data_IF_663726314302
#
_entry.id   IF_663726314302
#
_cell.length_a   1.000
_cell.length_b   1.000
_cell.length_c   1.000
_cell.angle_alpha   90.00
_cell.angle_beta   90.00
_cell.angle_gamma   90.00
#
_symmetry.space_group_name_H-M   'P 1'
#
loop_
_entity.id
_entity.type
_entity.pdbx_description
1 polymer ?
#
# COMPACT_ATOMS: atom_id res chain seq x y z
N UNK A 1 -1.95 24.04 -17.63
CA UNK A 1 -3.64 23.60 -17.64
C UNK A 1 -3.32 22.11 -18.89
N UNK A 2 -3.16 22.58 -19.67
CA UNK A 2 -2.97 21.35 -20.63
C UNK A 2 -2.56 20.02 -20.11
N UNK A 3 -1.26 20.45 -19.88
CA UNK A 3 -0.32 19.23 -19.50
C UNK A 3 -1.29 18.43 -17.82
N UNK A 4 -1.48 19.05 -16.98
CA UNK A 4 -2.40 18.42 -15.82
C UNK A 4 -3.83 17.56 -16.43
N UNK A 5 -4.79 18.54 -17.42
CA UNK A 5 -5.39 17.09 -17.54
C UNK A 5 -5.45 16.08 -18.53
N UNK A 6 -3.94 15.90 -19.39
CA UNK A 6 -3.92 15.10 -19.92
C UNK A 6 -3.06 13.90 -18.76
N UNK A 7 -2.98 14.00 -17.35
CA UNK A 7 -1.95 13.46 -16.33
C UNK A 7 -3.03 12.91 -15.64
N UNK A 8 -4.27 14.06 -15.45
CA UNK A 8 -5.66 13.55 -14.72
C UNK A 8 -5.90 12.08 -15.33
N UNK A 9 -5.96 12.34 -16.99
CA UNK A 9 -6.51 11.20 -18.46
C UNK A 9 -5.81 9.54 -17.68
N UNK A 10 -3.98 10.06 -17.47
CA UNK A 10 -3.44 9.18 -17.45
C UNK A 10 -3.57 7.89 -15.94
N UNK A 11 -3.70 9.19 -15.04
CA UNK A 11 -4.09 8.26 -13.97
C UNK A 11 -5.18 7.47 -13.89
N UNK A 12 -6.11 7.77 -14.35
CA UNK A 12 -7.77 7.21 -14.46
C UNK A 12 -7.29 5.89 -15.40
N UNK A 13 -6.94 5.92 -16.61
CA UNK A 13 -6.61 4.90 -17.31
C UNK A 13 -5.51 4.09 -16.52
N UNK A 14 -4.81 3.92 -15.88
CA UNK A 14 -3.65 3.24 -15.08
C UNK A 14 -4.27 2.76 -13.65
N UNK A 15 -5.15 3.42 -12.81
CA UNK A 15 -6.28 2.78 -12.36
C UNK A 15 -7.25 1.35 -12.83
N UNK A 16 -7.34 1.96 -13.92
CA UNK A 16 -8.49 0.69 -14.85
C UNK A 16 -7.61 -0.29 -15.59
N UNK A 17 -6.16 0.16 -15.54
CA UNK A 17 -5.64 -0.93 -16.35
C UNK A 17 -5.19 -1.75 -14.76
N UNK A 18 -4.68 -1.13 -13.72
CA UNK A 18 -4.35 -1.93 -12.57
C UNK A 18 -5.39 -3.16 -12.40
N UNK A 19 -7.02 -2.59 -12.50
CA UNK A 19 -8.25 -3.27 -11.96
C UNK A 19 -7.94 -4.55 -13.01
N UNK A 20 -8.56 -4.05 -14.60
CA UNK A 20 -7.96 -5.13 -15.27
C UNK A 20 -7.29 -6.26 -15.17
N UNK A 21 -6.11 -5.86 -15.34
CA UNK A 21 -4.98 -6.88 -14.71
C UNK A 21 -4.96 -8.16 -13.83
N UNK A 22 -5.20 -7.24 -12.29
CA UNK A 22 -5.38 -7.47 -11.25
C UNK A 22 -6.99 -9.06 -11.52
N UNK A 23 -7.99 -8.08 -11.46
CA UNK A 23 -9.22 -9.06 -11.61
C UNK A 23 -9.10 -10.27 -12.90
N UNK A 24 -9.38 -9.17 -13.80
CA UNK A 24 -8.73 -10.59 -14.71
C UNK A 24 -7.80 -11.63 -14.83
N UNK A 25 -6.80 -11.13 -14.08
CA UNK A 25 -5.56 -12.65 -13.82
C UNK A 25 -6.67 -13.76 -12.65
N UNK A 26 -7.71 -13.43 -12.19
CA UNK A 26 -7.82 -13.68 -11.03
C UNK A 26 -9.52 -14.59 -11.50
N UNK A 27 -9.97 -13.75 -11.63
CA UNK A 27 -11.48 -14.71 -12.43
C UNK A 27 -11.20 -15.44 -13.82
N UNK A 28 -10.05 -14.71 -14.87
CA UNK A 28 -9.71 -16.29 -16.09
C UNK A 28 -8.57 -16.85 -15.55
N UNK A 29 -7.96 -16.71 -14.86
CA UNK A 29 -6.21 -17.36 -14.38
C UNK A 29 -5.76 -17.13 -15.41
N UNK A 30 -5.35 -15.58 -16.24
CA UNK A 30 -4.43 -15.13 -17.13
C UNK A 30 -3.33 -15.20 -16.19
N UNK A 31 -1.92 -15.46 -16.84
CA UNK A 31 -0.72 -15.57 -16.15
C UNK A 31 -0.07 -14.18 -16.23
N UNK A 32 -0.63 -12.95 -15.86
CA UNK A 32 0.45 -11.90 -15.87
C UNK A 32 0.91 -11.88 -14.78
N UNK A 33 2.16 -11.59 -14.65
CA UNK A 33 3.44 -11.39 -13.93
C UNK A 33 2.99 -10.86 -12.73
N UNK A 34 2.84 -10.81 -11.50
CA UNK A 34 3.15 -10.10 -10.62
C UNK A 34 3.86 -8.56 -10.51
N UNK A 35 4.77 -8.99 -11.07
CA UNK A 35 5.52 -7.90 -10.96
C UNK A 35 5.17 -6.56 -12.07
N UNK A 36 4.51 -7.02 -13.29
CA UNK A 36 4.14 -6.21 -13.99
C UNK A 36 2.39 -5.33 -13.40
N UNK A 37 1.63 -5.99 -12.52
CA UNK A 37 0.68 -5.60 -12.12
C UNK A 37 1.49 -4.15 -10.72
N UNK A 38 2.52 -5.25 -10.23
CA UNK A 38 2.93 -3.57 -8.95
C UNK A 38 3.54 -2.79 -10.17
N UNK A 39 4.45 -2.93 -11.16
CA UNK A 39 4.87 -1.45 -12.04
C UNK A 39 3.52 -0.71 -12.32
N UNK A 40 2.39 -1.53 -12.88
CA UNK A 40 1.18 -0.23 -12.61
C UNK A 40 1.16 0.80 -11.34
N UNK A 41 1.12 -0.11 -10.44
CA UNK A 41 0.61 0.82 -9.09
C UNK A 41 2.15 1.47 -9.10
N UNK A 42 3.06 1.23 -9.29
CA UNK A 42 4.48 2.33 -9.00
C UNK A 42 4.25 3.30 -10.01
N UNK A 43 4.14 3.26 -11.56
CA UNK A 43 4.02 4.25 -11.98
C UNK A 43 2.73 5.66 -11.85
N UNK A 44 1.92 4.58 -11.13
CA UNK A 44 0.85 5.45 -10.97
C UNK A 44 1.34 6.37 -9.79
N UNK A 45 1.87 5.81 -8.35
CA UNK A 45 2.10 6.28 -7.50
C UNK A 45 3.87 7.38 -7.72
N UNK A 46 4.25 7.02 -8.81
CA UNK A 46 5.21 7.97 -9.29
C UNK A 46 4.43 9.69 -9.72
N UNK A 47 3.64 8.95 -10.79
CA UNK A 47 2.94 10.18 -11.31
C UNK A 47 2.10 11.29 -10.62
N UNK A 48 1.14 10.52 -9.74
CA UNK A 48 0.13 11.10 -8.86
C UNK A 48 0.95 11.83 -8.02
N UNK A 49 2.28 11.24 -7.40
CA UNK A 49 3.39 12.11 -6.62
C UNK A 49 3.86 12.75 -6.83
N UNK A 50 4.49 12.80 -8.41
CA UNK A 50 4.90 14.00 -8.64
C UNK A 50 4.25 15.57 -8.90
N UNK A 51 2.99 15.05 -9.45
CA UNK A 51 2.39 16.65 -9.47
C UNK A 51 1.93 17.30 -8.27
N UNK A 52 2.26 16.66 -7.26
CA UNK A 52 2.13 17.24 -5.61
C UNK A 52 3.43 17.97 -5.32
N UNK A 53 4.44 16.90 -5.19
CA UNK A 53 5.37 17.09 -4.60
C UNK A 53 6.78 17.35 -5.40
N UNK A 54 6.41 17.06 -6.87
CA UNK A 54 7.65 17.28 -7.85
C UNK A 54 8.48 16.29 -7.82
N UNK A 55 9.15 15.65 -8.76
CA UNK A 55 9.99 15.08 -8.71
C UNK A 55 11.00 14.69 -7.74
N UNK A 56 11.57 15.96 -7.68
CA UNK A 56 12.59 15.70 -6.08
C UNK A 56 11.34 15.29 -4.75
N UNK A 57 10.71 15.91 -4.87
CA UNK A 57 9.97 15.13 -3.27
C UNK A 57 9.52 13.39 -3.36
N UNK A 58 9.42 13.22 -4.94
CA UNK A 58 8.85 12.13 -4.83
C UNK A 58 9.65 11.19 -4.70
N UNK A 59 10.70 11.46 -5.39
CA UNK A 59 12.23 11.05 -4.91
C UNK A 59 12.75 10.35 -3.86
N UNK A 60 12.90 11.63 -2.94
CA UNK A 60 12.97 11.81 -1.50
C UNK A 60 11.92 10.92 -0.58
N UNK A 61 10.74 10.44 -1.07
CA UNK A 61 9.71 9.86 -0.71
C UNK A 61 10.67 8.53 -0.81
N UNK A 62 10.40 7.94 -2.06
CA UNK A 62 11.26 6.55 -2.36
C UNK A 62 12.99 6.31 -2.18
N UNK A 63 13.38 7.36 -1.58
CA UNK A 63 15.02 6.78 -1.06
C UNK A 63 14.62 6.45 0.26
N UNK A 64 14.28 7.62 0.99
CA UNK A 64 13.34 7.58 2.22
C UNK A 64 12.20 6.00 2.29
N UNK A 65 11.97 5.62 1.73
CA UNK A 65 10.72 4.27 1.87
C UNK A 65 11.48 3.21 1.56
N UNK A 66 12.85 2.76 0.50
CA UNK A 66 13.11 2.19 -0.03
C UNK A 66 14.89 2.02 1.19
N UNK A 67 15.23 2.62 1.76
CA UNK A 67 16.17 2.90 2.67
C UNK A 67 16.02 2.04 3.72
N UNK A 68 14.82 3.01 4.39
CA UNK A 68 14.10 2.17 5.95
C UNK A 68 13.54 1.00 5.56
N UNK A 69 12.93 0.50 4.64
CA UNK A 69 12.22 -1.01 4.33
C UNK A 69 13.38 -1.55 4.02
N UNK A 70 14.53 -1.91 3.62
CA UNK A 70 15.43 -2.14 2.84
C UNK A 70 16.45 -2.58 4.14
N UNK A 71 16.52 -1.92 4.84
CA UNK A 71 17.32 -1.91 6.62
C UNK A 71 16.21 -3.03 7.47
N UNK A 72 15.21 -2.35 7.67
CA UNK A 72 14.13 -3.37 8.58
C UNK A 72 13.98 -4.80 8.39
N UNK A 73 13.70 -4.96 6.84
CA UNK A 73 13.68 -6.34 6.66
C UNK A 73 14.89 -7.22 6.78
N UNK A 74 16.23 -6.46 6.70
CA UNK A 74 17.29 -7.14 6.51
C UNK A 74 17.53 -8.21 7.89
N UNK A 75 17.08 -6.75 8.73
CA UNK A 75 16.96 -6.59 10.07
C UNK A 75 16.92 -7.71 10.67
N UNK A 76 14.99 -7.82 10.26
CA UNK A 76 14.11 -8.55 11.12
C UNK A 76 14.44 -9.99 10.42
N UNK A 77 14.97 -10.24 9.39
CA UNK A 77 15.10 -11.68 8.81
C UNK A 77 16.17 -12.59 9.65
N UNK A 78 17.33 -11.38 9.57
CA UNK A 78 18.70 -11.91 11.01
C UNK A 78 18.17 -11.82 12.47
N UNK A 79 17.36 -11.18 12.79
CA UNK A 79 17.32 -10.74 14.22
C UNK A 79 15.83 -10.92 14.78
N UNK A 80 14.51 -11.03 14.18
CA UNK A 80 13.65 -11.04 13.87
C UNK A 80 12.78 -9.53 14.61
N UNK A 81 13.43 -8.60 14.32
CA UNK A 81 13.33 -7.12 15.11
C UNK A 81 12.95 -6.47 13.65
N UNK A 82 11.88 -5.74 13.39
CA UNK A 82 10.62 -5.81 13.69
C UNK A 82 9.35 -7.02 13.40
N UNK A 83 9.64 -7.92 12.11
CA UNK A 83 8.58 -7.97 12.02
C UNK A 83 8.23 -9.85 12.96
N UNK A 84 9.60 -10.33 13.21
CA UNK A 84 9.44 -11.34 13.44
C UNK A 84 10.58 -12.46 12.34
N UNK A 85 10.49 -13.75 13.31
CA UNK A 85 11.87 -14.48 11.88
C UNK A 85 10.88 -14.96 10.80
N UNK A 86 11.52 -14.67 9.93
CA UNK A 86 11.03 -15.30 8.89
C UNK A 86 12.18 -15.22 7.63
N UNK A 87 11.85 -15.58 6.36
CA UNK A 87 12.83 -15.96 5.06
C UNK A 87 12.33 -15.69 4.20
N UNK A 88 12.58 -14.88 3.15
CA UNK A 88 12.15 -15.11 1.50
C UNK A 88 12.45 -16.53 0.77
N UNK A 89 11.34 -17.10 0.28
CA UNK A 89 11.63 -17.74 -0.94
C UNK A 89 12.21 -17.61 -2.03
N UNK A 90 12.64 -18.08 -3.36
CA UNK A 90 13.18 -18.04 -4.77
C UNK A 90 11.83 -17.44 -5.35
N UNK A 91 11.37 -17.25 -5.29
CA UNK A 91 9.91 -17.09 -6.26
C UNK A 91 9.56 -15.80 -6.57
N UNK A 92 10.07 -15.02 -5.58
CA UNK A 92 9.99 -13.48 -5.84
C UNK A 92 11.27 -13.20 -6.72
N UNK A 93 12.18 -14.12 -7.10
CA UNK A 93 13.12 -13.63 -7.94
C UNK A 93 14.32 -12.81 -7.40
N UNK A 94 15.19 -12.12 -8.09
CA UNK A 94 16.85 -11.59 -7.45
C UNK A 94 16.34 -10.90 -6.10
N UNK A 95 17.53 -10.99 -5.27
CA UNK A 95 17.30 -9.97 -4.05
C UNK A 95 18.66 -9.18 -3.75
N UNK A 96 18.32 -8.17 -2.64
CA UNK A 96 19.25 -7.22 -2.49
C UNK A 96 19.93 -7.12 -1.09
N UNK A 97 20.69 -8.08 -0.85
CA UNK A 97 20.98 -8.95 0.54
C UNK A 97 19.78 -9.86 0.72
N UNK A 98 18.92 -10.06 1.61
CA UNK A 98 17.80 -11.31 1.76
C UNK A 98 16.88 -10.74 1.20
N UNK A 99 16.34 -9.60 0.87
CA UNK A 99 14.70 -8.73 0.43
C UNK A 99 14.97 -9.01 -1.11
N UNK A 100 13.92 -9.56 -2.08
CA UNK A 100 14.01 -9.80 -3.61
C UNK A 100 13.67 -8.06 -3.60
N UNK A 101 13.89 -8.15 -4.85
CA UNK A 101 14.32 -6.45 -5.54
C UNK A 101 12.29 -6.28 -5.50
N UNK A 102 11.43 -6.88 -5.90
CA UNK A 102 9.61 -6.59 -5.54
C UNK A 102 9.74 -5.84 -4.70
N UNK A 103 10.10 -6.26 -3.62
CA UNK A 103 9.35 -5.55 -2.11
C UNK A 103 9.75 -4.28 -2.04
N UNK A 104 10.85 -3.67 -2.21
CA UNK A 104 10.74 -2.01 -2.14
C UNK A 104 9.80 -1.66 -2.99
N UNK A 105 9.47 -1.81 -4.76
CA UNK A 105 8.69 -1.39 -5.11
C UNK A 105 7.02 -1.56 -4.83
N UNK A 106 7.03 -2.50 -4.00
CA UNK A 106 5.33 -2.85 -3.08
C UNK A 106 5.85 -1.75 -2.06
N UNK A 107 6.29 -1.56 -1.10
CA UNK A 107 6.25 -0.87 -0.13
C UNK A 107 6.03 0.89 -0.77
N UNK A 108 6.49 1.38 -1.88
CA UNK A 108 6.71 2.72 -2.41
C UNK A 108 5.52 2.55 -2.80
N UNK A 109 4.71 1.95 -3.70
CA UNK A 109 3.71 2.21 -4.07
C UNK A 109 2.20 1.70 -3.30
N UNK A 110 2.25 1.00 -2.28
CA UNK A 110 1.25 0.67 -1.23
C UNK A 110 1.70 2.18 0.01
N UNK A 111 2.70 2.17 0.06
CA UNK A 111 2.66 3.61 1.59
C UNK A 111 3.11 4.58 0.72
N UNK A 112 2.49 4.95 -0.82
CA UNK A 112 1.99 5.83 -1.65
C UNK A 112 1.10 6.41 -1.08
N UNK A 113 0.70 5.56 -1.86
CA UNK A 113 -1.26 5.55 -1.67
C UNK A 113 -1.64 5.89 0.09
N UNK A 114 -1.31 5.22 0.98
CA UNK A 114 -1.64 4.74 2.50
C UNK A 114 -0.94 6.64 2.61
N UNK A 115 -0.71 6.94 2.40
CA UNK A 115 0.15 8.52 2.43
C UNK A 115 -1.08 9.36 1.66
N UNK A 116 -1.51 9.35 0.70
CA UNK A 116 -1.99 9.98 -0.29
C UNK A 116 -3.50 9.99 0.66
N UNK A 117 -4.37 8.83 1.18
CA UNK A 117 -5.17 8.83 1.58
C UNK A 117 -5.20 9.08 2.83
N UNK A 118 -3.95 9.55 3.50
CA UNK A 118 -4.24 9.65 5.22
C UNK A 118 -3.90 11.20 4.63
N UNK A 119 -3.88 11.91 3.61
CA UNK A 119 -3.94 13.40 3.53
C UNK A 119 -5.10 13.76 3.31
N UNK A 120 -6.03 13.02 2.97
CA UNK A 120 -7.15 13.16 2.29
C UNK A 120 -7.98 13.10 3.84
N UNK A 121 -7.88 12.20 4.90
CA UNK A 121 -8.58 11.95 5.97
C UNK A 121 -8.12 12.56 6.62
N UNK A 122 -7.03 13.34 7.38
CA UNK A 122 -6.52 14.48 7.91
C UNK A 122 -6.17 15.87 7.46
N UNK A 123 -5.12 15.84 6.29
CA UNK A 123 -4.91 17.45 6.14
C UNK A 123 -3.22 16.99 5.68
N UNK A 124 -3.02 17.81 4.82
CA UNK A 124 -1.59 18.25 4.36
C UNK A 124 -0.71 18.49 5.08
N UNK A 125 0.26 17.57 4.89
CA UNK A 125 1.79 18.05 5.57
C UNK A 125 2.89 19.10 4.87
N UNK A 126 2.74 20.34 5.37
CA UNK A 126 3.47 21.36 4.78
C UNK A 126 4.09 22.35 6.11
N UNK A 127 5.12 23.01 5.62
CA UNK A 127 6.19 23.62 6.66
C UNK A 127 5.43 24.59 8.00
N UNK A 128 3.84 25.13 7.42
CA UNK A 128 3.42 25.55 8.52
C UNK A 128 2.25 24.40 8.98
N UNK A 129 2.58 23.39 8.44
CA UNK A 129 1.26 22.16 9.30
C UNK A 129 2.31 21.94 10.92
N UNK A 130 0.85 22.07 11.90
CA UNK A 130 0.70 21.67 13.34
C UNK A 130 1.77 20.57 13.45
N UNK A 131 2.11 20.33 14.61
CA UNK A 131 2.73 19.35 15.09
C UNK A 131 1.86 17.93 15.11
N UNK A 132 1.06 18.35 15.19
CA UNK A 132 -0.03 17.34 15.52
C UNK A 132 -0.45 16.82 13.93
N UNK A 133 -0.46 17.45 12.85
CA UNK A 133 -1.00 17.50 11.69
C UNK A 133 0.47 16.39 10.89
N UNK A 134 1.80 16.86 11.41
CA UNK A 134 2.98 16.09 11.10
C UNK A 134 2.99 14.92 11.92
N UNK A 135 2.74 14.67 12.60
CA UNK A 135 2.67 12.94 13.35
C UNK A 135 1.13 12.28 13.45
N UNK A 136 0.14 12.96 13.01
CA UNK A 136 -1.28 12.01 12.61
C UNK A 136 -1.18 11.71 11.17
N UNK A 137 -0.45 12.01 10.19
CA UNK A 137 -0.55 11.61 8.88
C UNK A 137 0.22 10.61 8.93
N UNK A 138 1.60 10.31 9.32
CA UNK A 138 2.46 9.12 9.22
C UNK A 138 1.75 7.86 9.60
N UNK A 139 0.93 8.62 10.99
CA UNK A 139 0.17 7.86 11.90
C UNK A 139 -0.99 6.75 11.78
N UNK A 140 -1.30 7.72 10.89
CA UNK A 140 -2.44 6.86 10.19
C UNK A 140 -2.47 6.40 8.90
N UNK A 141 -1.59 7.05 8.58
CA UNK A 141 -0.99 6.19 6.97
C UNK A 141 -0.25 5.01 7.63
N UNK A 142 -0.03 4.59 8.29
CA UNK A 142 0.44 3.58 8.84
C UNK A 142 -0.61 2.51 9.16
N UNK A 143 -1.19 2.54 9.92
CA UNK A 143 -2.38 1.82 9.99
C UNK A 143 -3.16 1.40 8.40
N UNK A 144 -3.15 2.22 7.96
CA UNK A 144 -3.52 2.23 6.52
C UNK A 144 -2.91 1.14 5.35
N UNK A 145 -1.22 1.24 5.60
CA UNK A 145 -0.66 0.28 5.25
C UNK A 145 -0.45 -1.28 6.20
N UNK A 146 -1.20 -1.16 7.11
CA UNK A 146 -1.10 -1.94 8.02
C UNK A 146 -2.79 -3.16 7.28
N UNK A 147 -3.58 -2.04 7.39
CA UNK A 147 -5.03 -3.06 6.70
C UNK A 147 -4.74 -3.87 4.72
N UNK A 148 -3.57 -2.84 4.40
CA UNK A 148 -3.31 -3.88 2.83
C UNK A 148 -2.71 -4.88 3.77
N UNK A 149 -1.90 -5.33 4.57
CA UNK A 149 -1.09 -6.45 4.57
C UNK A 149 -1.66 -7.23 5.65
N UNK A 150 -2.74 -6.89 6.27
CA UNK A 150 -3.87 -7.60 7.07
C UNK A 150 -4.86 -8.41 5.39
N UNK A 151 -4.83 -7.90 4.43
CA UNK A 151 -5.96 -8.51 3.08
C UNK A 151 -4.80 -9.50 2.57
N UNK A 152 -3.46 -9.08 2.50
CA UNK A 152 -2.50 -9.93 1.16
C UNK A 152 -1.82 -10.41 1.99
N UNK A 153 -0.94 -10.24 3.75
CA UNK A 153 -0.14 -11.50 3.60
C UNK A 153 -0.45 -13.25 4.23
N UNK A 154 -1.42 -13.51 4.55
CA UNK A 154 -2.17 -14.65 5.08
C UNK A 154 -1.83 -15.31 3.18
N UNK A 155 -2.29 -15.01 2.14
CA UNK A 155 -2.20 -15.27 0.81
C UNK A 155 -0.80 -15.35 0.35
N UNK A 156 -0.18 -14.51 0.72
CA UNK A 156 1.35 -14.13 -0.08
C UNK A 156 2.66 -15.64 1.07
N UNK A 157 2.20 -15.35 1.85
CA UNK A 157 3.04 -16.49 2.97
C UNK A 157 2.60 -17.58 2.98
N UNK A 158 1.18 -17.89 3.53
CA UNK A 158 0.78 -19.36 3.81
C UNK A 158 0.42 -20.01 2.82
N UNK A 159 -0.42 -19.38 1.66
CA UNK A 159 -1.10 -19.86 0.08
C UNK A 159 0.02 -19.87 -0.69
N UNK A 160 0.76 -18.97 -0.66
CA UNK A 160 1.82 -18.81 -1.98
C UNK A 160 3.03 -18.93 -1.85
N UNK A 161 3.34 -18.68 -0.65
CA UNK A 161 5.20 -19.19 0.37
C UNK A 161 5.92 -17.86 -0.66
N UNK A 162 5.89 -17.32 -0.71
CA UNK A 162 7.07 -16.13 -0.85
C UNK A 162 8.03 -15.36 0.49
N UNK A 163 7.31 -16.34 1.01
CA UNK A 163 7.92 -15.88 2.46
C UNK A 163 7.48 -16.99 3.39
N UNK A 164 8.25 -17.23 4.47
CA UNK A 164 7.99 -18.29 5.28
C UNK A 164 8.18 -17.79 6.54
N UNK A 165 6.86 -17.60 7.71
CA UNK A 165 6.91 -17.54 8.73
C UNK A 165 7.07 -18.66 9.85
N UNK A 166 8.57 -18.86 10.35
CA UNK A 166 9.26 -19.93 10.58
C UNK A 166 8.45 -20.29 12.28
N UNK A 167 7.74 -19.02 13.06
CA UNK A 167 7.11 -19.58 14.11
C UNK A 167 5.70 -19.51 13.91
N UNK A 168 5.10 -19.60 12.86
CA UNK A 168 3.82 -19.39 12.78
C UNK A 168 3.40 -18.05 13.24
N UNK A 169 1.83 -18.16 13.22
CA UNK A 169 1.26 -17.00 14.09
C UNK A 169 -0.57 -17.69 13.57
N UNK A 170 -0.76 -16.51 14.76
CA UNK A 170 -2.14 -16.94 15.06
C UNK A 170 -3.01 -16.49 13.73
N UNK A 171 -2.70 -15.86 12.47
CA UNK A 171 -2.98 -15.50 11.75
C UNK A 171 -3.15 -15.73 10.59
N UNK A 172 -3.78 -17.50 10.47
CA UNK A 172 -3.24 -18.16 9.30
C UNK A 172 -2.24 -18.41 9.37
N UNK A 173 -1.17 -18.25 10.23
CA UNK A 173 0.66 -18.64 9.76
C UNK A 173 0.92 -17.14 9.99
N UNK A 174 0.71 -15.65 10.19
CA UNK A 174 1.20 -14.85 10.26
C UNK A 174 1.35 -14.39 12.05
N UNK A 175 2.41 -14.16 12.49
CA UNK A 175 2.52 -13.30 13.60
C UNK A 175 2.05 -12.27 14.04
N UNK A 176 1.40 -11.78 15.12
CA UNK A 176 1.26 -10.52 15.46
C UNK A 176 2.41 -9.37 15.28
N UNK A 177 3.71 -10.08 15.56
CA UNK A 177 4.27 -8.80 15.32
C UNK A 177 5.10 -8.54 13.80
N UNK A 178 4.61 -9.58 12.98
CA UNK A 178 4.11 -8.73 11.45
C UNK A 178 3.67 -7.51 10.89
N UNK A 179 2.29 -7.60 11.66
CA UNK A 179 1.89 -6.50 11.73
C UNK A 179 2.22 -5.14 12.52
N UNK A 180 2.65 -5.04 13.70
CA UNK A 180 3.62 -4.42 14.39
C UNK A 180 4.57 -3.58 13.78
N UNK A 181 5.13 -5.05 12.87
CA UNK A 181 6.67 -4.08 12.39
C UNK A 181 6.22 -3.45 11.59
N UNK A 182 5.13 -4.11 10.57
CA UNK A 182 4.77 -3.35 9.89
C UNK A 182 4.27 -1.65 9.70
N UNK A 183 3.33 -1.64 10.82
CA UNK A 183 3.63 -0.30 11.46
C UNK A 183 4.75 0.50 11.69
N UNK A 184 5.81 0.36 12.26
CA UNK A 184 6.70 0.63 12.78
C UNK A 184 7.58 1.00 11.36
N UNK A 185 7.68 0.10 10.73
CA UNK A 185 8.24 0.62 9.69
C UNK A 185 7.89 1.64 8.62
N UNK A 186 6.30 1.33 8.44
CA UNK A 186 5.78 2.53 7.82
C UNK A 186 5.69 3.59 8.20
N UNK A 187 5.40 3.82 9.74
CA UNK A 187 5.79 5.12 10.47
C UNK A 187 7.03 5.87 10.45
N UNK A 188 8.18 5.05 11.19
CA UNK A 188 9.51 5.54 10.53
C UNK A 188 10.01 6.62 9.29
N UNK A 189 9.70 5.33 7.62
CA UNK A 189 9.72 6.28 6.75
C UNK A 189 8.90 7.38 6.47
N UNK A 190 7.42 7.04 6.39
CA UNK A 190 6.26 8.60 6.34
C UNK A 190 6.75 9.26 7.40
N UNK A 191 7.16 9.09 8.59
CA UNK A 191 7.43 10.54 9.77
C UNK A 191 8.85 11.19 9.05
N UNK A 192 10.10 10.49 8.78
CA UNK A 192 11.00 11.14 7.66
C UNK A 192 10.70 11.72 6.84
N UNK A 193 9.43 11.19 5.72
CA UNK A 193 9.12 12.07 4.80
C UNK A 193 7.85 13.42 5.25
N UNK A 194 7.39 13.26 6.27
CA UNK A 194 6.75 14.75 6.64
C UNK A 194 7.92 15.28 7.47
N UNK A 195 8.48 15.17 7.62
CA UNK A 195 9.76 15.89 8.55
C UNK A 195 10.62 16.67 6.79
N UNK A 196 10.55 15.87 6.77
CA UNK A 196 11.33 16.23 5.31
C UNK A 196 10.67 17.26 4.34
N UNK A 197 8.88 17.24 4.54
CA UNK A 197 8.31 17.73 3.63
C UNK A 197 8.53 19.61 4.88
N UNK A 198 8.28 19.29 5.56
CA UNK A 198 8.56 20.70 6.15
C UNK A 198 9.54 21.28 6.24
N UNK A 199 10.69 20.84 6.56
CA UNK A 199 12.04 21.51 5.72
C UNK A 199 12.02 22.31 5.02
N UNK A 200 11.80 21.72 3.74
CA UNK A 200 11.94 21.72 2.98
C UNK A 200 11.09 23.02 1.94
N UNK A 201 9.46 22.88 2.78
CA UNK A 201 8.56 24.47 2.49
C UNK A 201 7.97 23.83 1.41
N UNK A 202 7.15 23.10 1.44
CA UNK A 202 6.17 22.11 -0.03
C UNK A 202 5.49 23.45 -0.04
N UNK A 203 5.30 23.75 -1.61
CA UNK A 203 4.15 24.80 -1.95
C UNK A 203 2.98 24.40 -1.68
N UNK A 204 2.13 24.92 -0.91
CA UNK A 204 0.79 24.90 -1.00
C UNK A 204 -0.04 24.48 -2.51
N UNK A 205 0.43 23.34 -3.08
CA UNK A 205 -0.80 23.20 -4.66
C UNK A 205 -2.11 23.05 -4.52
N UNK A 206 -3.20 23.95 -4.76
CA UNK A 206 -4.07 23.66 -4.54
C UNK A 206 -4.38 22.72 -5.64
N UNK A 207 -5.11 21.14 -5.16
CA UNK A 207 -5.08 20.51 -6.44
C UNK A 207 -6.86 20.34 -6.31
N UNK A 208 -7.30 19.94 -7.30
CA UNK A 208 -8.21 19.54 -7.80
C UNK A 208 -8.95 18.34 -6.94
N UNK A 209 -10.19 17.92 -6.48
CA UNK A 209 -10.99 17.20 -6.08
C UNK A 209 -10.55 15.93 -7.02
N UNK A 210 -10.72 15.87 -8.34
CA UNK A 210 -10.08 14.54 -8.98
C UNK A 210 -8.97 14.34 -8.73
N UNK A 211 -8.11 14.59 -8.49
CA UNK A 211 -6.31 14.43 -8.03
C UNK A 211 -7.13 13.08 -6.41
N UNK A 212 -7.42 14.05 -5.49
CA UNK A 212 -7.16 13.35 -4.41
C UNK A 212 -8.63 11.60 -4.76
N UNK A 213 -9.51 12.32 -5.48
CA UNK A 213 -10.42 10.60 -5.71
C UNK A 213 -9.59 9.89 -6.55
N UNK A 214 -8.31 10.12 -7.36
CA UNK A 214 -7.79 9.28 -7.79
C UNK A 214 -6.87 7.87 -6.72
N UNK A 215 -6.51 8.85 -5.60
CA UNK A 215 -5.71 8.02 -5.46
C UNK A 215 -6.64 7.31 -4.21
N UNK A 216 -7.96 7.87 -3.65
CA UNK A 216 -9.18 7.07 -2.85
C UNK A 216 -9.48 5.82 -3.83
N UNK A 217 -9.78 6.02 -5.27
CA UNK A 217 -9.83 5.00 -5.90
C UNK A 217 -8.79 3.86 -6.08
N UNK A 218 -8.06 4.41 -6.35
CA UNK A 218 -6.81 3.48 -6.57
C UNK A 218 -6.47 2.32 -5.45
N UNK A 219 -7.02 3.34 -3.88
CA UNK A 219 -6.40 2.44 -2.70
C UNK A 219 -7.53 1.38 -2.71
N UNK A 220 -8.44 1.95 -3.31
CA UNK A 220 -10.43 1.09 -3.20
C UNK A 220 -10.01 -0.31 -3.98
N UNK A 221 -9.54 0.16 -5.29
CA UNK A 221 -9.10 -0.68 -6.47
C UNK A 221 -8.17 -2.10 -5.80
N UNK A 222 -6.84 -1.72 -5.02
CA UNK A 222 -6.16 -2.66 -4.52
C UNK A 222 -7.21 -3.36 -3.50
N UNK A 223 -8.10 -2.34 -2.58
CA UNK A 223 -8.67 -3.22 -1.46
C UNK A 223 -9.78 -4.06 -1.83
N UNK A 224 -9.87 -3.83 -3.07
CA UNK A 224 -11.17 -5.05 -3.50
C UNK A 224 -10.30 -6.48 -4.08
N UNK A 225 -8.86 -6.17 -4.44
CA UNK A 225 -8.20 -7.67 -4.73
C UNK A 225 -8.46 -9.06 -3.64
N UNK A 226 -8.43 -8.71 -2.53
CA UNK A 226 -8.60 -10.33 -1.79
C UNK A 226 -10.44 -10.75 -1.67
N UNK A 227 -11.67 -9.61 -2.44
CA UNK A 227 -12.98 -9.41 -2.54
C UNK A 227 -12.65 -10.49 -3.74
N UNK A 228 -12.49 -9.82 -5.09
CA UNK A 228 -12.41 -10.67 -6.13
C UNK A 228 -11.60 -12.38 -5.51
N UNK A 229 -10.43 -11.93 -5.22
CA UNK A 229 -10.03 -13.27 -4.98
C UNK A 229 -11.01 -14.48 -4.48
N UNK A 230 -11.84 -14.15 -3.30
CA UNK A 230 -12.32 -14.86 -2.68
C UNK A 230 -13.49 -15.32 -3.40
N UNK A 231 -14.39 -14.52 -4.19
CA UNK A 231 -15.25 -14.86 -5.55
C UNK A 231 -14.94 -15.40 -6.55
N UNK A 232 -13.75 -15.35 -6.38
CA UNK A 232 -12.67 -15.97 -7.76
C UNK A 232 -12.40 -17.77 -7.48
N UNK A 233 -12.02 -18.09 -6.12
CA UNK A 233 -11.88 -19.36 -5.64
C UNK A 233 -12.71 -20.21 -5.83
N UNK A 234 -12.05 -21.21 -6.28
CA UNK A 234 -12.61 -22.86 -6.59
C UNK A 234 -12.06 -23.99 -6.19
N UNK A 235 -11.70 -23.26 -4.92
CA UNK A 235 -10.69 -24.61 -4.37
C UNK A 235 -10.49 -24.27 -2.81
N UNK A 236 -10.72 -25.50 -1.98
CA UNK A 236 -10.61 -25.54 -0.47
C UNK A 236 -9.83 -26.71 -0.03
N UNK A 237 -8.55 -26.19 -0.28
CA UNK A 237 -7.59 -27.18 0.17
C UNK A 237 -6.48 -26.76 1.91
N UNK A 238 -6.23 -27.69 2.16
CA UNK A 238 -5.56 -27.88 3.26
C UNK A 238 -3.92 -27.46 3.00
N UNK A 239 -3.72 -26.44 3.80
CA UNK A 239 -2.20 -25.70 3.55
C UNK A 239 -1.81 -25.89 4.73
N UNK A 240 -0.58 -25.68 4.70
CA UNK A 240 0.44 -25.57 5.75
C UNK A 240 1.51 -24.25 5.91
N UNK A 241 1.33 -23.94 7.50
CA UNK A 241 1.89 -23.12 7.61
C UNK A 241 3.56 -23.06 8.08
N UNK A 242 4.61 -22.08 8.20
CA UNK A 242 6.15 -22.69 8.68
C UNK A 242 6.67 -23.25 10.12
N UNK A 243 5.25 -23.24 10.63
CA UNK A 243 5.14 -23.91 11.77
C UNK A 243 4.59 -25.64 12.04
N UNK A 244 4.17 -25.77 11.13
CA UNK A 244 3.53 -27.30 10.58
C UNK A 244 1.59 -27.04 10.80
N UNK A 245 1.36 -25.61 11.45
CA UNK A 245 -0.22 -25.14 11.32
C UNK A 245 -0.97 -25.71 10.13
N UNK A 246 -2.10 -26.14 10.13
CA UNK A 246 -2.78 -26.50 9.05
C UNK A 246 -3.93 -25.51 8.56
N UNK A 247 -4.59 -25.28 7.64
CA UNK A 247 -5.17 -24.13 7.39
C UNK A 247 -5.91 -24.18 6.35
N UNK A 248 -7.33 -23.80 5.74
CA UNK A 248 -7.96 -24.14 5.11
C UNK A 248 -7.91 -22.81 3.86
N UNK A 249 -7.53 -22.70 2.87
CA UNK A 249 -7.54 -21.69 1.58
C UNK A 249 -8.42 -21.20 1.50
N UNK A 250 -10.05 -21.53 1.45
CA UNK A 250 -11.20 -20.87 1.61
C UNK A 250 -11.31 -20.21 2.96
N UNK A 251 -11.17 -20.81 4.17
CA UNK A 251 -11.24 -19.62 5.43
C UNK A 251 -10.24 -18.83 5.37
N UNK A 252 -8.95 -18.50 4.68
CA UNK A 252 -8.01 -17.79 4.16
C UNK A 252 -8.76 -16.97 3.46
N UNK A 253 -8.87 -17.19 2.71
CA UNK A 253 -9.52 -15.64 1.21
C UNK A 253 -10.93 -15.40 1.80
N UNK A 254 -11.77 -16.16 2.49
CA UNK A 254 -12.69 -15.30 3.21
C UNK A 254 -12.64 -14.12 4.71
N UNK A 255 -11.35 -15.04 5.24
CA UNK A 255 -10.51 -13.60 6.30
C UNK A 255 -10.53 -12.70 5.69
N UNK A 256 -9.74 -12.65 4.86
CA UNK A 256 -9.05 -11.27 3.82
C UNK A 256 -10.09 -10.93 3.28
N UNK A 257 -10.97 -11.25 2.50
CA UNK A 257 -12.38 -10.46 1.82
C UNK A 257 -13.09 -9.56 3.09
N UNK A 258 -13.09 -10.58 3.82
CA UNK A 258 -14.03 -9.89 5.45
C UNK A 258 -13.34 -8.63 6.08
N UNK A 259 -12.23 -8.72 6.24
CA UNK A 259 -10.90 -7.64 6.58
C UNK A 259 -10.74 -6.83 5.75
N UNK A 260 -10.92 -6.88 4.49
CA UNK A 260 -10.80 -5.74 3.36
C UNK A 260 -11.68 -4.91 2.90
N UNK A 261 -12.77 -5.77 3.64
CA UNK A 261 -13.97 -4.99 3.52
C UNK A 261 -14.33 -3.85 4.26
N UNK A 262 -14.07 -4.16 5.69
CA UNK A 262 -13.89 -3.70 7.01
C UNK A 262 -12.98 -2.42 7.45
N UNK A 263 -12.09 -3.04 6.66
CA UNK A 263 -10.89 -2.03 6.70
C UNK A 263 -10.64 -1.29 5.83
N UNK A 264 -9.96 -1.75 4.38
CA UNK A 264 -9.45 -0.99 3.73
C UNK A 264 -10.99 -0.04 2.83
N UNK A 265 -12.21 -0.77 2.47
CA UNK A 265 -12.86 0.10 1.62
C UNK A 265 -13.76 0.73 2.83
N UNK A 266 -13.87 0.45 4.33
CA UNK A 266 -13.96 1.54 5.00
C UNK A 266 -13.43 2.74 4.69
N UNK A 267 -12.65 2.75 4.99
CA UNK A 267 -11.10 4.06 4.97
C UNK A 267 -11.30 4.68 3.73
N UNK A 268 -11.70 3.69 2.25
CA UNK A 268 -11.83 4.45 0.95
C UNK A 268 -13.31 5.43 1.25
N UNK A 269 -14.26 4.39 1.79
CA UNK A 269 -15.42 5.14 1.59
C UNK A 269 -15.37 6.08 2.66
N UNK A 270 -14.95 6.54 3.78
CA UNK A 270 -14.46 7.51 4.65
C UNK A 270 -14.24 8.59 3.75
N UNK A 271 -13.16 8.45 3.47
CA UNK A 271 -12.17 9.35 2.11
C UNK A 271 -13.46 9.91 1.38
N UNK A 272 -13.53 8.94 1.06
CA UNK A 272 -14.43 9.43 -0.45
C UNK A 272 -15.54 10.63 -0.07
N UNK A 273 -16.46 9.87 1.38
CA UNK A 273 -17.58 10.92 1.92
C UNK A 273 -16.92 12.10 2.26
N UNK A 274 -15.68 12.26 2.73
CA UNK A 274 -15.05 13.60 3.32
C UNK A 274 -14.40 14.83 1.86
N UNK A 275 -14.49 13.97 1.03
CA UNK A 275 -14.08 14.61 -0.37
C UNK A 275 -15.38 15.28 -0.94
N UNK A 276 -16.54 14.40 -0.62
CA UNK A 276 -17.79 15.17 -1.44
C UNK A 276 -18.39 16.22 -0.46
N UNK A 277 -18.09 15.86 0.78
CA UNK A 277 -18.45 16.83 1.77
C UNK A 277 -17.94 18.43 1.70
N UNK A 278 -16.77 18.40 1.53
CA UNK A 278 -15.29 19.55 0.74
C UNK A 278 -15.81 20.36 -0.29
N UNK A 279 -16.49 21.97 0.29
CA UNK A 279 -16.76 22.95 -0.99
C UNK A 279 -15.84 22.47 -1.87
N UNK A 280 -16.76 22.54 -3.71
CA UNK A 280 -16.12 23.17 -5.12
C UNK A 280 -15.43 23.98 -4.63
N UNK A 281 -14.38 24.01 -4.51
CA UNK A 281 -13.43 25.65 -4.55
C UNK A 281 -13.73 26.31 -5.87
N UNK A 282 -14.51 27.63 -5.78
CA UNK A 282 -15.27 28.15 -6.48
C UNK A 282 -14.08 28.34 -7.77
N UNK A 283 -14.04 28.20 -9.09
CA UNK A 283 -13.20 28.73 -9.86
C UNK A 283 -12.96 30.26 -10.19
N UNK A 284 -12.60 30.92 -9.40
CA UNK A 284 -12.68 32.27 -9.90
C UNK A 284 -11.83 32.12 -10.97
N UNK A 285 -13.18 32.75 -12.19
CA UNK A 285 -12.39 32.76 -13.12
C UNK A 285 -11.90 34.30 -13.41
N UNK A 286 -11.04 34.58 -13.45
CA UNK A 286 -10.26 35.66 -13.32
C UNK A 286 -9.33 35.80 -14.75
#
# INVERSE_FOLDING_TARGET
MRNTRVLTGILWVLAGVYAAATYSNMLFALSIPIGAVLLVAVVFSLIHGAMRYHWSGIAAFIVICLVVSNILENTSILTGFPFGHYHYTDSLGPKLFLVPLLIGPAYFANGYLAWALSTVLVGDVRRESSAFTTFAVPFMASFLMVMWDLGFDPQASTIQRFWIWEQGGGYFGVPLTNYLGWFFTVYVFLQLFALFLRVRGAQSLTLARSYHAQAVVMYAVVGLTPVVGYLAAKTNTAVSDGAGGVWHTGSITESMATVTIFTMLFAAALAAVKLLQEPTAAVHKV
#
